data_IF_432022777685
#
_entry.id   IF_432022777685
#
_cell.length_a   1.000
_cell.length_b   1.000
_cell.length_c   1.000
_cell.angle_alpha   90.00
_cell.angle_beta   90.00
_cell.angle_gamma   90.00
#
_symmetry.space_group_name_H-M   'P 1'
#
loop_
_entity.id
_entity.type
_entity.pdbx_description
1 polymer ?
#
# COMPACT_ATOMS: atom_id res chain seq x y z
N UNK A 1 -27.91 28.25 11.30
CA UNK A 1 -27.77 28.04 9.67
C UNK A 1 -26.74 26.21 10.42
N UNK A 2 -26.81 25.83 9.38
CA UNK A 2 -26.46 24.15 9.94
C UNK A 2 -25.54 23.71 8.57
N UNK A 3 -24.49 23.74 9.08
CA UNK A 3 -23.48 23.43 8.29
C UNK A 3 -22.66 22.16 8.07
N UNK A 4 -22.93 21.78 6.82
CA UNK A 4 -22.08 20.19 7.08
C UNK A 4 -21.32 20.50 5.84
N UNK A 5 -19.79 19.89 6.55
CA UNK A 5 -18.63 18.99 5.37
C UNK A 5 -18.56 17.46 5.09
N UNK A 6 -18.54 17.52 4.06
CA UNK A 6 -18.52 16.38 3.08
C UNK A 6 -16.92 15.78 3.02
N UNK A 7 -17.10 14.08 3.76
CA UNK A 7 -15.54 13.89 4.27
C UNK A 7 -16.14 12.72 2.79
N UNK A 8 -14.91 12.55 2.79
CA UNK A 8 -14.46 11.28 1.89
C UNK A 8 -15.05 9.91 2.49
N UNK A 9 -15.89 9.27 1.33
CA UNK A 9 -16.33 7.30 1.88
C UNK A 9 -14.39 6.58 3.16
N UNK A 10 -13.57 6.96 2.39
CA UNK A 10 -12.38 6.36 2.95
C UNK A 10 -12.40 7.09 4.22
N UNK A 11 -12.49 8.48 4.27
CA UNK A 11 -12.39 8.77 5.48
C UNK A 11 -13.32 8.66 6.41
N UNK A 12 -14.82 8.66 5.93
CA UNK A 12 -15.37 7.60 7.15
C UNK A 12 -15.25 6.43 7.55
N UNK A 13 -15.29 5.30 6.28
CA UNK A 13 -14.92 4.19 6.75
C UNK A 13 -13.58 4.08 8.24
N UNK A 14 -12.77 4.92 7.65
CA UNK A 14 -11.49 5.24 9.18
C UNK A 14 -11.76 5.58 10.36
N UNK A 15 -12.80 6.45 10.39
CA UNK A 15 -13.57 6.76 11.45
C UNK A 15 -14.43 6.00 12.28
N UNK A 16 -15.22 5.09 11.55
CA UNK A 16 -16.22 4.46 11.92
C UNK A 16 -15.62 3.12 12.43
N UNK A 17 -15.15 2.36 11.60
CA UNK A 17 -14.78 1.20 11.68
C UNK A 17 -13.08 0.71 12.54
N UNK A 18 -12.57 -0.16 13.77
CA UNK A 18 -12.01 -0.42 14.20
C UNK A 18 -10.78 -1.33 13.31
N UNK A 19 -10.37 -0.38 12.04
CA UNK A 19 -9.46 -0.80 11.29
C UNK A 19 -8.19 -0.88 12.39
N UNK A 20 -6.97 -1.52 11.67
CA UNK A 20 -5.51 -1.55 12.32
C UNK A 20 -4.73 -0.52 11.62
N UNK A 21 -4.49 0.13 12.06
CA UNK A 21 -3.11 0.94 11.44
C UNK A 21 -1.52 0.83 11.70
N UNK A 22 -0.70 0.28 10.62
CA UNK A 22 0.18 0.02 10.07
C UNK A 22 1.03 1.22 9.67
N UNK A 23 2.30 1.19 9.81
CA UNK A 23 3.44 2.28 9.13
C UNK A 23 4.23 0.74 8.34
N UNK A 24 4.83 1.39 7.34
CA UNK A 24 5.92 0.51 6.77
C UNK A 24 7.06 1.63 6.10
N UNK A 25 7.96 0.80 6.21
CA UNK A 25 9.31 1.95 6.14
C UNK A 25 10.36 0.84 4.99
N UNK A 26 10.42 1.92 3.54
CA UNK A 26 10.85 1.54 2.88
C UNK A 26 11.86 2.59 2.24
N UNK A 27 13.00 2.10 1.55
CA UNK A 27 14.19 2.86 0.63
C UNK A 27 13.14 3.61 -0.51
N UNK A 28 12.17 3.20 -1.07
CA UNK A 28 11.40 3.93 -1.86
C UNK A 28 9.69 3.66 -2.08
N UNK A 29 8.92 4.08 -2.75
CA UNK A 29 7.76 4.01 -3.05
C UNK A 29 7.14 2.82 -3.91
N UNK A 30 7.73 2.65 -4.68
CA UNK A 30 7.49 1.50 -5.47
C UNK A 30 6.29 2.17 -6.51
N UNK A 31 6.22 3.87 -6.52
CA UNK A 31 5.20 4.27 -7.32
C UNK A 31 3.79 4.18 -6.59
N UNK A 32 3.70 3.64 -5.78
CA UNK A 32 2.29 2.97 -4.42
C UNK A 32 1.88 4.82 -4.26
N UNK A 33 0.63 5.01 -4.21
CA UNK A 33 -0.24 5.98 -3.71
C UNK A 33 -1.55 5.82 -2.78
N UNK A 34 -1.47 6.63 -1.97
CA UNK A 34 -2.94 6.67 -1.27
C UNK A 34 -4.28 5.67 -2.16
N UNK A 35 -4.64 4.77 -1.68
CA UNK A 35 -5.91 3.81 -2.42
C UNK A 35 -5.12 2.68 -3.25
N UNK A 36 -3.90 2.48 -2.84
CA UNK A 36 -3.43 0.77 -3.14
C UNK A 36 -4.22 0.05 -2.17
N UNK A 37 -4.20 -1.23 -2.92
CA UNK A 37 -4.63 -2.56 -2.16
C UNK A 37 -3.69 -3.04 -1.75
N UNK A 38 -4.05 -3.37 -0.15
CA UNK A 38 -3.14 -4.47 0.62
C UNK A 38 -3.87 -5.91 0.43
N UNK A 39 -3.48 -7.12 0.25
CA UNK A 39 -3.69 -7.95 -0.30
C UNK A 39 -3.12 -9.06 0.33
N UNK A 40 -3.68 -10.42 1.00
CA UNK A 40 -3.46 -11.65 1.32
C UNK A 40 -3.85 -12.56 0.72
N UNK A 41 -3.10 -13.31 0.37
CA UNK A 41 -3.58 -14.23 -0.81
C UNK A 41 -4.63 -14.12 -1.58
N UNK A 42 -4.41 -13.02 -2.15
CA UNK A 42 -5.06 -12.22 -3.55
C UNK A 42 -6.35 -11.54 -3.62
N UNK A 43 -6.81 -11.62 -1.78
CA UNK A 43 -8.00 -10.93 -1.53
C UNK A 43 -7.71 -9.87 -0.92
N UNK A 44 -8.82 -8.57 -1.05
CA UNK A 44 -7.96 -6.86 -0.41
C UNK A 44 -8.47 -7.19 1.13
N UNK A 45 -7.68 -6.38 1.76
CA UNK A 45 -7.70 -6.32 3.39
C UNK A 45 -7.97 -5.40 3.77
N UNK A 46 -7.49 -4.60 3.08
CA UNK A 46 -6.86 -2.86 3.52
C UNK A 46 -6.50 -1.98 1.80
N UNK A 47 -5.92 -1.20 2.35
CA UNK A 47 -5.69 -0.02 1.44
C UNK A 47 -4.40 1.12 2.15
N UNK A 48 -3.68 1.44 1.28
CA UNK A 48 -2.67 2.30 1.84
C UNK A 48 -3.33 4.11 2.08
N UNK A 49 -3.05 4.59 2.95
CA UNK A 49 -3.34 5.72 3.04
C UNK A 49 -2.75 6.86 3.10
N UNK A 50 -1.82 6.75 3.08
CA UNK A 50 -0.82 7.80 2.68
C UNK A 50 0.33 7.48 2.68
N UNK A 51 1.34 8.33 1.95
CA UNK A 51 2.85 7.72 1.18
C UNK A 51 3.37 9.23 1.51
N UNK A 52 4.42 9.38 2.05
CA UNK A 52 5.26 10.37 2.34
C UNK A 52 6.90 10.22 2.14
N UNK A 53 7.94 11.36 2.46
CA UNK A 53 9.15 11.27 2.70
C UNK A 53 9.07 10.78 4.69
N UNK A 54 10.34 10.01 5.33
CA UNK A 54 10.91 10.15 6.81
C UNK A 54 11.56 11.57 6.22
N UNK A 55 11.25 12.30 7.58
CA UNK A 55 11.67 13.48 7.60
C UNK A 55 12.78 13.24 8.63
N UNK A 56 13.60 12.56 8.14
CA UNK A 56 14.85 12.79 9.55
C UNK A 56 15.68 13.96 9.43
N UNK A 57 16.55 14.84 9.99
CA UNK A 57 17.21 16.29 9.67
C UNK A 57 18.84 15.32 10.18
N UNK A 58 18.73 13.58 10.51
CA UNK A 58 20.39 13.28 10.35
C UNK A 58 20.60 11.90 9.96
N UNK A 59 19.31 11.00 8.58
CA UNK A 59 19.54 9.97 7.99
C UNK A 59 20.37 10.32 6.46
N UNK A 60 20.73 9.76 6.67
CA UNK A 60 21.93 9.85 5.41
C UNK A 60 20.53 8.88 4.39
N UNK A 61 20.02 8.72 4.09
CA UNK A 61 18.75 7.96 3.33
C UNK A 61 17.36 8.64 3.39
N UNK A 62 17.09 8.55 1.90
CA UNK A 62 15.78 9.12 2.11
C UNK A 62 14.95 8.15 1.79
N UNK A 63 14.25 7.63 2.95
CA UNK A 63 13.42 6.46 3.16
C UNK A 63 11.83 7.27 3.34
N UNK A 64 11.11 6.38 2.42
CA UNK A 64 9.70 6.65 2.48
C UNK A 64 8.93 5.99 3.50
N UNK A 65 8.02 6.54 3.76
CA UNK A 65 6.78 5.83 4.93
C UNK A 65 5.65 5.38 3.95
N UNK A 66 5.16 4.53 4.10
CA UNK A 66 3.48 4.14 3.94
C UNK A 66 2.29 3.80 5.03
N UNK A 67 1.49 4.34 5.13
CA UNK A 67 0.85 4.15 6.39
C UNK A 67 -0.85 3.68 5.44
N UNK A 68 -0.77 2.51 6.35
CA UNK A 68 -1.82 1.19 5.80
C UNK A 68 -2.66 1.19 6.70
N UNK A 69 -4.15 0.71 6.46
CA UNK A 69 -5.21 0.47 7.11
C UNK A 69 -5.41 -0.75 6.70
N UNK A 70 -5.76 -1.59 7.51
CA UNK A 70 -5.92 -3.26 7.45
C UNK A 70 -7.48 -3.14 8.10
N UNK A 71 -8.72 -3.72 7.36
CA UNK A 71 -10.28 -3.82 8.18
C UNK A 71 -10.19 -4.75 8.85
N UNK A 72 -11.27 -4.62 9.86
CA UNK A 72 -10.69 -4.94 11.58
C UNK A 72 -11.70 -6.77 11.51
N UNK A 73 -12.40 -6.72 10.47
CA UNK A 73 -12.08 -8.25 10.05
C UNK A 73 -11.17 -9.66 10.17
N UNK A 74 -10.38 -8.71 9.20
CA UNK A 74 -8.84 -9.45 9.02
C UNK A 74 -7.90 -9.10 10.19
N UNK A 75 -7.70 -8.48 11.19
CA UNK A 75 -6.79 -8.08 12.25
C UNK A 75 -6.38 -9.20 12.36
N UNK A 76 -6.68 -10.42 12.95
CA UNK A 76 -6.29 -11.79 13.13
C UNK A 76 -5.09 -12.08 12.13
N UNK A 77 -4.61 -11.72 11.00
CA UNK A 77 -3.53 -12.07 10.04
C UNK A 77 -2.39 -11.36 10.32
N UNK A 78 -2.32 -9.67 11.27
CA UNK A 78 -1.45 -8.91 11.39
C UNK A 78 -0.71 -9.79 13.03
N UNK A 79 0.72 -9.65 12.85
CA UNK A 79 1.44 -10.71 13.50
C UNK A 79 2.80 -9.45 13.34
N UNK A 80 3.55 -10.04 14.56
CA UNK A 80 5.00 -9.21 14.47
C UNK A 80 5.99 -9.96 13.72
N UNK A 81 5.67 -11.33 12.93
CA UNK A 81 6.61 -11.42 11.76
C UNK A 81 6.02 -11.69 10.58
N UNK A 82 5.18 -10.37 10.25
CA UNK A 82 4.52 -10.27 8.76
C UNK A 82 5.33 -9.81 7.83
N UNK A 83 5.46 -10.33 6.88
CA UNK A 83 6.67 -9.65 5.76
C UNK A 83 5.54 -8.92 4.77
N UNK A 84 5.76 -7.94 4.47
CA UNK A 84 5.16 -6.90 3.34
C UNK A 84 5.80 -6.78 2.18
N UNK A 85 5.41 -7.81 1.17
CA UNK A 85 6.27 -7.11 0.10
C UNK A 85 5.37 -6.24 -1.62
N UNK A 86 6.02 -5.40 -2.73
CA UNK A 86 5.11 -5.32 -3.30
C UNK A 86 5.21 -6.17 -4.47
N UNK A 87 3.70 -6.31 -4.87
CA UNK A 87 3.64 -7.50 -5.83
C UNK A 87 3.07 -6.34 -7.18
N UNK A 88 3.51 -7.33 -8.26
CA UNK A 88 2.70 -6.18 -9.82
C UNK A 88 3.58 -5.93 -10.65
N UNK A 89 4.96 -5.66 -10.02
CA UNK A 89 5.92 -4.81 -10.98
C UNK A 89 6.04 -5.87 -12.54
N UNK A 90 5.24 -5.15 -13.36
CA UNK A 90 5.70 -5.52 -14.37
C UNK A 90 7.66 -5.81 -14.64
N UNK A 91 8.17 -6.90 -15.58
CA UNK A 91 9.50 -7.02 -15.53
C UNK A 91 9.53 -7.05 -16.82
N UNK A 92 10.74 -6.22 -17.76
CA UNK A 92 11.36 -7.15 -18.93
C UNK A 92 12.85 -7.18 -18.90
N UNK A 93 12.96 -8.31 -19.52
CA UNK A 93 14.18 -8.43 -18.89
C UNK A 93 14.82 -8.81 -20.67
N UNK A 94 16.48 -8.24 -20.95
CA UNK A 94 16.84 -8.66 -22.52
C UNK A 94 17.99 -10.13 -22.28
N UNK A 95 18.12 -10.90 -22.75
CA UNK A 95 18.15 -12.44 -22.56
C UNK A 95 18.90 -12.70 -23.65
N UNK A 96 20.18 -13.57 -23.97
CA UNK A 96 20.47 -13.97 -25.00
C UNK A 96 20.01 -14.36 -26.49
N UNK A 97 18.58 -14.99 -25.43
CA UNK A 97 17.58 -15.64 -26.39
C UNK A 97 16.44 -14.85 -26.68
N UNK A 98 16.64 -13.49 -26.79
CA UNK A 98 16.03 -11.78 -27.02
C UNK A 98 14.92 -10.80 -25.91
N UNK A 99 13.75 -11.05 -25.82
CA UNK A 99 13.37 -10.30 -24.77
C UNK A 99 12.08 -10.95 -24.37
N UNK A 100 12.13 -10.65 -22.55
CA UNK A 100 11.72 -11.80 -21.97
C UNK A 100 10.68 -10.50 -20.90
N UNK A 101 9.38 -10.92 -21.02
CA UNK A 101 8.23 -10.01 -20.67
C UNK A 101 7.20 -10.79 -19.74
N UNK A 102 7.85 -10.18 -18.45
CA UNK A 102 6.54 -10.96 -17.03
C UNK A 102 6.11 -9.75 -16.77
N UNK A 103 4.50 -10.10 -17.25
CA UNK A 103 3.18 -9.36 -16.71
C UNK A 103 2.41 -9.71 -15.88
N UNK A 104 1.94 -8.99 -14.81
CA UNK A 104 0.63 -9.83 -13.88
C UNK A 104 -0.21 -9.31 -14.27
N UNK A 105 -1.53 -10.23 -13.89
CA UNK A 105 -2.71 -9.89 -14.65
C UNK A 105 -3.74 -9.08 -14.35
N UNK A 106 -3.97 -8.43 -15.59
CA UNK A 106 -4.27 -6.68 -15.38
C UNK A 106 -5.15 -6.03 -14.15
N UNK A 107 -6.24 -7.26 -13.78
CA UNK A 107 -6.60 -6.45 -12.65
C UNK A 107 -5.36 -6.03 -11.63
N UNK A 108 -4.56 -6.88 -11.29
CA UNK A 108 -3.30 -6.29 -10.08
C UNK A 108 -2.56 -4.44 -11.01
N UNK A 109 -2.57 -4.61 -12.31
CA UNK A 109 -1.57 -3.24 -13.09
C UNK A 109 -2.81 -1.84 -12.39
N UNK A 110 -4.29 -2.16 -12.44
CA UNK A 110 -5.05 -1.13 -12.49
C UNK A 110 -4.90 -0.59 -10.82
N UNK A 111 -4.48 -1.24 -10.01
CA UNK A 111 -4.66 -1.54 -8.74
C UNK A 111 -3.43 -0.77 -7.43
N UNK A 112 -2.40 -0.40 -8.59
CA UNK A 112 -1.00 0.14 -8.19
C UNK A 112 -1.17 1.75 -7.96
#
# INVERSE_FOLDING_TARGET
SRRFTAIRKNVFNQQQEKSIAIRLISDNSFGLDSGANVLYKGIVVGSIINVGLVDEKKQTKHEVFMDVLIDHEYKHLIKSNNRFYVTGSASAELTESGLSVTVPPAKQLLTG
#
